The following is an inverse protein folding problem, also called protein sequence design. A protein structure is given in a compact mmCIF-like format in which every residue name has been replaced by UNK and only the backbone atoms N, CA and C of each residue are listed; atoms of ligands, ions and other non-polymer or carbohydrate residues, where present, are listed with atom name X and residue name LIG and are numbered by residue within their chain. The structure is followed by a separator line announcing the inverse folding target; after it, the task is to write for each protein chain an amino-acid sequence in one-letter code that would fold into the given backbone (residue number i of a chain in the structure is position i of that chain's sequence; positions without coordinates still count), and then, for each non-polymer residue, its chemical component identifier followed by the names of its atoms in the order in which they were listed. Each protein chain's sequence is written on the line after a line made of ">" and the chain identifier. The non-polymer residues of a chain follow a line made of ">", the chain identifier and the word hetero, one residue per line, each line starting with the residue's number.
data_IF_408639068885
#
_entry.id   IF_408639068885
#
_cell.length_a   1.000
_cell.length_b   1.000
_cell.length_c   1.000
_cell.angle_alpha   90.00
_cell.angle_beta   90.00
_cell.angle_gamma   90.00
#
_symmetry.space_group_name_H-M   'P 1'
#
loop_
_entity.id
_entity.type
_entity.pdbx_description
1 polymer ?
#
# COMPACT_ATOMS: atom_id res chain seq x y z
N UNK A 1 3.00 -21.56 -1.97
CA UNK A 1 2.18 -20.94 -3.26
C UNK A 1 0.49 -21.22 -2.55
N UNK A 2 -0.16 -22.14 -2.83
CA UNK A 2 -1.12 -22.46 -3.01
C UNK A 2 -2.01 -22.20 -1.43
N UNK A 3 -0.98 -22.71 -0.57
CA UNK A 3 -1.50 -23.15 1.21
C UNK A 3 -1.29 -21.65 1.39
N UNK A 4 -0.91 -20.73 1.08
CA UNK A 4 -0.41 -19.22 1.64
C UNK A 4 -1.48 -18.15 1.19
N UNK A 5 -1.95 -18.78 -0.40
CA UNK A 5 -2.88 -17.80 -1.07
C UNK A 5 -4.36 -18.46 -0.44
N UNK A 6 -4.69 -19.34 0.34
CA UNK A 6 -5.98 -19.76 0.80
C UNK A 6 -5.75 -19.38 1.92
N UNK A 7 -4.72 -19.43 2.78
CA UNK A 7 -4.95 -18.62 4.19
C UNK A 7 -5.51 -17.32 4.37
N UNK A 8 -4.45 -16.38 3.64
CA UNK A 8 -5.37 -15.38 3.34
C UNK A 8 -6.67 -15.08 2.94
N UNK A 9 -6.88 -15.59 1.98
CA UNK A 9 -8.22 -15.64 1.53
C UNK A 9 -9.24 -16.40 2.70
N UNK A 10 -8.70 -17.57 4.08
CA UNK A 10 -9.37 -17.61 4.70
C UNK A 10 -9.71 -17.06 5.49
N UNK A 11 -8.38 -16.43 6.02
CA UNK A 11 -8.43 -15.05 6.81
C UNK A 11 -9.49 -13.36 6.63
N UNK A 12 -9.55 -13.08 5.06
CA UNK A 12 -10.34 -12.45 4.75
C UNK A 12 -11.97 -12.73 4.69
N UNK A 13 -12.05 -13.72 4.52
CA UNK A 13 -13.61 -14.13 4.54
C UNK A 13 -14.00 -14.09 5.68
N UNK A 14 -13.44 -14.56 6.49
CA UNK A 14 -13.78 -14.70 8.15
C UNK A 14 -13.75 -13.21 9.30
N UNK A 15 -13.90 -12.04 8.51
CA UNK A 15 -13.83 -10.89 9.18
C UNK A 15 -15.13 -10.53 10.18
N UNK A 16 -16.45 -11.65 9.95
CA UNK A 16 -17.49 -11.22 10.33
C UNK A 16 -17.70 -12.76 11.52
N UNK A 17 -16.55 -13.62 11.64
CA UNK A 17 -16.72 -14.92 12.74
C UNK A 17 -17.65 -15.75 11.97
N UNK A 18 -18.45 -15.71 11.04
CA UNK A 18 -19.41 -16.67 10.10
C UNK A 18 -19.16 -17.84 9.61
N UNK A 19 -17.82 -18.22 9.52
CA UNK A 19 -17.21 -19.24 9.04
C UNK A 19 -17.05 -20.26 9.96
N UNK A 20 -17.51 -21.75 9.74
CA UNK A 20 -17.51 -22.72 10.13
C UNK A 20 -16.13 -23.99 10.41
N UNK A 21 -15.05 -22.99 9.30
CA UNK A 21 -13.85 -23.69 9.66
C UNK A 21 -13.08 -22.80 10.75
N UNK A 22 -11.86 -23.32 10.82
CA UNK A 22 -10.87 -23.07 12.13
C UNK A 22 -9.44 -21.80 11.03
N UNK A 23 -9.86 -20.29 11.61
CA UNK A 23 -9.07 -19.75 10.71
C UNK A 23 -7.64 -19.69 11.05
N UNK A 24 -6.47 -19.72 10.00
CA UNK A 24 -5.00 -19.61 10.76
C UNK A 24 -4.87 -18.32 11.10
N UNK A 25 -3.92 -18.01 12.47
CA UNK A 25 -3.87 -17.01 12.94
C UNK A 25 -2.92 -15.84 11.89
N UNK A 26 -2.59 -14.74 12.42
CA UNK A 26 -2.02 -13.67 11.57
C UNK A 26 -0.07 -14.13 11.57
N UNK A 27 0.35 -14.89 12.42
CA UNK A 27 1.38 -14.70 12.73
C UNK A 27 1.55 -16.35 11.68
N UNK A 28 0.83 -17.41 11.93
CA UNK A 28 0.61 -18.72 10.86
C UNK A 28 0.80 -18.21 9.99
N UNK A 29 -0.35 -17.26 8.94
CA UNK A 29 -0.34 -16.75 7.40
C UNK A 29 0.96 -15.81 7.47
N UNK A 30 1.73 -15.01 8.06
CA UNK A 30 2.96 -14.42 7.65
C UNK A 30 3.99 -15.54 7.46
N UNK A 31 4.20 -16.66 8.23
CA UNK A 31 4.91 -17.89 7.78
C UNK A 31 4.60 -18.34 6.76
N UNK A 32 3.59 -18.75 6.43
CA UNK A 32 3.26 -19.22 4.79
C UNK A 32 3.34 -18.46 3.86
N UNK A 33 3.34 -17.18 3.99
CA UNK A 33 3.92 -16.00 3.15
C UNK A 33 4.67 -16.01 2.68
N UNK A 34 6.33 -15.60 3.98
CA UNK A 34 7.38 -15.31 4.14
C UNK A 34 8.38 -16.36 3.39
N UNK A 35 7.80 -17.77 3.75
CA UNK A 35 8.53 -18.68 3.40
C UNK A 35 8.44 -19.50 2.62
N UNK A 36 6.88 -18.93 1.05
CA UNK A 36 6.55 -19.39 -0.03
C UNK A 36 7.88 -18.68 -0.77
N UNK A 37 7.69 -20.14 -2.03
CA UNK A 37 9.02 -19.46 -2.88
C UNK A 37 7.80 -18.77 -4.12
N UNK A 38 7.78 -17.70 -4.38
CA UNK A 38 7.22 -17.29 -5.54
C UNK A 38 7.94 -17.39 -6.63
N UNK A 39 6.85 -18.52 -7.76
CA UNK A 39 7.04 -18.15 -8.87
C UNK A 39 6.97 -17.12 -9.88
N UNK A 40 5.39 -16.22 -9.81
CA UNK A 40 5.03 -14.83 -10.05
C UNK A 40 4.96 -13.96 -9.36
N UNK A 41 5.88 -13.13 -8.85
CA UNK A 41 6.48 -11.64 -8.47
C UNK A 41 5.67 -10.79 -8.35
N UNK A 42 4.35 -10.84 -8.91
CA UNK A 42 2.88 -9.70 -9.16
C UNK A 42 2.48 -10.35 -8.13
N UNK A 43 2.35 -11.84 -8.18
CA UNK A 43 1.62 -12.56 -7.06
C UNK A 43 2.17 -12.79 -5.20
N UNK A 44 3.61 -12.48 -5.37
CA UNK A 44 4.45 -12.32 -4.23
C UNK A 44 3.60 -10.78 -3.91
N UNK A 45 3.87 -9.54 -4.90
CA UNK A 45 3.85 -8.27 -4.66
C UNK A 45 2.02 -8.59 -3.87
N UNK A 46 0.83 -9.34 -4.48
CA UNK A 46 -0.37 -8.93 -4.32
C UNK A 46 -0.48 -9.76 -2.86
N UNK A 47 0.42 -11.23 -2.64
CA UNK A 47 0.24 -11.50 -1.43
C UNK A 47 0.95 -10.77 0.03
N UNK A 48 1.84 -9.88 -0.44
CA UNK A 48 2.31 -9.31 0.59
C UNK A 48 1.42 -7.73 0.85
N UNK A 49 0.87 -7.27 -0.36
CA UNK A 49 -0.25 -6.25 0.03
C UNK A 49 -1.34 -6.75 1.01
N UNK A 50 -1.67 -7.80 0.84
CA UNK A 50 -3.14 -8.27 1.33
C UNK A 50 -2.42 -8.77 2.58
N UNK A 51 -1.01 -9.45 3.27
CA UNK A 51 -0.70 -9.45 4.75
C UNK A 51 -0.35 -7.72 5.04
N UNK A 52 -0.33 -6.59 4.46
CA UNK A 52 -0.02 -5.55 4.96
C UNK A 52 -2.48 -5.24 5.48
N UNK A 53 -2.71 -5.62 5.09
CA UNK A 53 -3.74 -4.87 4.67
C UNK A 53 -4.41 -5.74 6.35
N UNK A 54 -4.23 -6.98 6.79
CA UNK A 54 -4.69 -8.13 7.44
C UNK A 54 -3.53 -7.20 8.76
N UNK A 55 -2.63 -7.11 8.48
CA UNK A 55 -1.60 -6.78 9.57
C UNK A 55 -2.14 -5.28 10.38
N UNK A 56 -2.42 -4.35 9.47
CA UNK A 56 -2.96 -3.01 9.78
C UNK A 56 -4.41 -3.10 10.85
N UNK A 57 -5.47 -3.72 9.86
CA UNK A 57 -6.27 -4.16 10.66
C UNK A 57 -6.28 -4.95 12.31
N UNK A 58 -5.20 -5.63 12.39
CA UNK A 58 -5.22 -5.78 13.47
C UNK A 58 -3.92 -5.32 14.09
N UNK A 59 -3.92 -4.28 13.81
CA UNK A 59 -2.82 -3.18 14.18
C UNK A 59 -1.37 -3.96 14.61
N UNK A 60 -0.91 -4.80 13.65
CA UNK A 60 0.54 -5.16 13.62
C UNK A 60 1.52 -4.21 12.68
N UNK A 61 1.52 -2.91 13.32
CA UNK A 61 2.45 -2.17 12.72
C UNK A 61 3.32 -2.40 12.32
N UNK A 62 4.21 -3.44 13.06
CA UNK A 62 6.29 -3.78 12.84
C UNK A 62 5.78 -5.02 11.50
N UNK A 63 4.74 -5.53 11.01
CA UNK A 63 4.12 -6.38 10.14
C UNK A 63 3.75 -5.77 9.00
N UNK A 64 3.20 -5.11 9.26
CA UNK A 64 2.80 -3.92 7.79
C UNK A 64 4.28 -3.57 7.22
N UNK A 65 5.42 -2.88 7.89
CA UNK A 65 6.52 -2.57 8.23
C UNK A 65 7.22 -3.67 7.10
N UNK A 66 7.44 -4.06 7.80
CA UNK A 66 8.24 -5.75 7.27
C UNK A 66 7.98 -6.24 5.63
N UNK A 67 6.04 -6.21 5.72
CA UNK A 67 5.87 -6.41 4.72
C UNK A 67 5.74 -5.18 3.43
N UNK A 68 5.67 -3.92 3.72
CA UNK A 68 5.68 -2.90 3.01
C UNK A 68 7.76 -3.14 2.20
N UNK A 69 8.32 -3.18 3.33
CA UNK A 69 9.79 -3.20 3.01
C UNK A 69 9.81 -4.29 1.85
N UNK A 70 9.48 -5.64 2.03
CA UNK A 70 9.73 -6.82 0.76
C UNK A 70 8.98 -6.16 -0.98
N UNK A 71 7.66 -5.60 -0.41
CA UNK A 71 6.85 -4.90 -1.62
C UNK A 71 7.36 -4.13 -2.55
N UNK A 72 8.41 -3.22 -1.30
CA UNK A 72 8.89 -2.03 -2.69
C UNK A 72 9.71 -2.05 -3.25
N UNK A 73 10.63 -3.37 -2.71
CA UNK A 73 11.70 -4.34 -3.37
C UNK A 73 11.84 -4.66 -4.43
N UNK A 74 9.92 -5.13 -5.11
CA UNK A 74 8.94 -5.58 -5.75
C UNK A 74 8.60 -4.39 -7.26
N UNK A 75 9.21 -3.74 -7.15
CA UNK A 75 8.90 -2.12 -7.73
C UNK A 75 9.85 -2.27 -9.04
N UNK A 76 9.03 -2.93 -10.37
CA UNK A 76 9.86 -2.50 -11.72
C UNK A 76 9.80 -3.65 -11.90
N UNK A 77 10.12 -4.58 -11.81
CA UNK A 77 9.50 -6.52 -12.08
C UNK A 77 8.77 -6.65 -13.36
N UNK A 78 7.73 -5.59 -13.53
CA UNK A 78 6.79 -6.15 -14.83
C UNK A 78 8.02 -5.99 -15.78
N UNK A 79 8.36 -4.54 -15.45
CA UNK A 79 9.26 -3.91 -16.73
C UNK A 79 10.73 -5.00 -16.99
N UNK A 80 11.27 -5.44 -16.81
CA UNK A 80 12.56 -6.49 -16.55
C UNK A 80 12.12 -7.29 -16.99
N UNK A 81 10.81 -8.36 -16.66
CA UNK A 81 10.75 -9.66 -17.56
C UNK A 81 9.59 -9.82 -18.70
N UNK A 82 10.67 -8.78 -19.76
CA UNK A 82 9.71 -8.15 -21.15
C UNK A 82 9.27 -10.13 -22.15
N UNK A 83 7.88 -9.49 -22.26
CA UNK A 83 7.14 -10.50 -23.29
C UNK A 83 6.52 -9.78 -23.73
N UNK A 84 5.27 -10.13 -24.56
CA UNK A 84 4.22 -9.24 -25.32
C UNK A 84 3.47 -8.33 -24.63
N UNK A 85 3.55 -7.04 -25.64
CA UNK A 85 3.59 -5.44 -25.18
C UNK A 85 2.47 -5.00 -24.07
N UNK A 86 0.90 -5.98 -24.39
CA UNK A 86 -0.42 -5.53 -23.94
C UNK A 86 -0.54 -6.25 -22.43
N UNK A 87 0.45 -7.48 -22.44
CA UNK A 87 0.39 -8.50 -21.33
C UNK A 87 1.09 -7.57 -20.35
N UNK A 88 2.47 -6.76 -20.27
CA UNK A 88 3.52 -6.17 -19.64
C UNK A 88 2.80 -5.01 -19.86
N UNK A 89 1.85 -4.16 -20.09
CA UNK A 89 1.10 -3.10 -19.77
C UNK A 89 0.17 -3.29 -18.69
N UNK A 90 -0.98 -4.19 -19.13
CA UNK A 90 -1.58 -4.99 -17.86
C UNK A 90 -0.91 -5.11 -16.48
N UNK A 91 -0.10 -6.31 -16.48
CA UNK A 91 0.86 -6.57 -15.18
C UNK A 91 1.41 -4.95 -14.67
N UNK A 92 1.98 -4.14 -15.49
CA UNK A 92 2.39 -2.91 -15.11
C UNK A 92 0.92 -1.85 -14.37
N UNK A 93 0.09 -1.69 -14.61
CA UNK A 93 -0.92 -1.30 -14.08
C UNK A 93 -0.99 -1.68 -12.80
N UNK A 94 -1.13 -3.21 -12.71
CA UNK A 94 -1.60 -4.19 -11.50
C UNK A 94 -0.75 -3.71 -10.06
N UNK A 95 0.57 -3.87 -10.77
CA UNK A 95 1.85 -3.34 -10.14
C UNK A 95 1.53 -2.37 -9.43
N UNK A 96 1.20 -1.49 -9.85
CA UNK A 96 1.37 0.05 -9.63
C UNK A 96 0.30 0.06 -8.95
N UNK A 97 -0.94 -0.27 -9.35
CA UNK A 97 -2.43 -0.31 -8.53
C UNK A 97 -1.58 -0.80 -6.43
N UNK A 98 -1.45 -2.24 -6.85
CA UNK A 98 -0.56 -2.89 -5.77
C UNK A 98 0.06 -2.48 -4.70
N UNK A 99 1.38 -2.03 -5.46
CA UNK A 99 2.14 -0.45 -4.58
C UNK A 99 1.97 0.71 -3.87
N UNK A 100 0.69 1.46 -4.85
CA UNK A 100 -0.05 2.23 -3.93
C UNK A 100 -1.03 2.22 -3.06
N UNK A 101 -1.49 0.50 -3.18
CA UNK A 101 -2.31 0.24 -1.58
C UNK A 101 -1.22 0.31 -0.64
N UNK A 102 -0.34 -0.82 -0.85
CA UNK A 102 1.25 -0.76 0.18
C UNK A 102 1.59 0.59 0.30
N UNK A 103 2.15 1.53 -0.47
CA UNK A 103 2.81 2.47 0.27
C UNK A 103 1.19 3.43 1.49
N UNK A 104 0.37 3.48 0.69
CA UNK A 104 -1.00 4.07 1.83
C UNK A 104 -1.24 3.59 3.00
N UNK A 105 -0.79 2.04 2.90
CA UNK A 105 -1.07 0.94 4.50
C UNK A 105 0.19 1.26 5.40
N UNK A 106 1.30 1.54 4.38
CA UNK A 106 2.50 2.17 5.14
C UNK A 106 2.35 3.71 6.04
N UNK A 107 2.02 4.20 5.30
CA UNK A 107 1.49 5.92 5.52
C UNK A 107 0.64 5.96 6.92
N UNK A 108 0.01 5.12 6.65
CA UNK A 108 -1.25 4.81 7.90
C UNK A 108 -0.81 4.66 9.27
N UNK A 109 -0.24 3.32 8.85
CA UNK A 109 0.57 2.49 10.09
C UNK A 109 2.12 3.57 10.97
N UNK A 110 2.60 4.57 9.96
CA UNK A 110 3.27 5.44 10.06
C UNK A 110 2.43 6.89 11.20
N UNK A 111 1.11 6.95 10.48
CA UNK A 111 1.04 7.68 11.19
C UNK A 111 0.60 7.58 12.72
N UNK A 112 -0.46 6.43 12.83
CA UNK A 112 -0.91 5.36 13.84
C UNK A 112 -0.05 4.81 14.99
N UNK A 113 1.03 4.84 14.57
CA UNK A 113 2.84 4.45 15.45
C UNK A 113 2.95 5.77 15.85
N UNK A 114 3.04 7.11 14.95
CA UNK A 114 3.68 8.50 15.72
C UNK A 114 2.56 9.09 17.14
N UNK A 115 3.03 9.02 17.81
CA UNK A 115 2.99 9.56 19.03
C UNK A 115 3.84 10.73 19.19
N UNK A 116 3.34 11.79 18.20
CA UNK A 116 3.63 13.07 18.21
C UNK A 116 5.05 13.75 17.47
N UNK A 117 5.86 11.90 17.57
CA UNK A 117 7.06 12.24 16.73
C UNK A 117 7.51 12.62 15.54
N UNK A 118 7.72 14.04 15.06
CA UNK A 118 8.12 14.58 13.71
C UNK A 118 8.88 14.01 12.71
N UNK A 119 9.41 13.10 12.88
CA UNK A 119 10.23 11.90 12.16
C UNK A 119 9.03 10.81 11.30
N UNK A 120 8.35 10.60 12.35
CA UNK A 120 7.20 9.64 11.45
C UNK A 120 6.31 10.55 10.83
N UNK A 121 5.90 11.45 11.31
CA UNK A 121 5.23 12.78 10.35
C UNK A 121 5.62 12.55 9.20
N UNK A 122 7.03 13.21 9.23
CA UNK A 122 7.74 12.83 7.83
C UNK A 122 7.74 11.58 7.18
N UNK A 123 7.48 10.67 7.55
CA UNK A 123 7.70 9.03 6.73
C UNK A 123 6.08 8.61 6.30
N UNK A 124 5.02 9.21 6.89
CA UNK A 124 4.14 9.27 6.63
C UNK A 124 3.47 9.79 5.59
N UNK A 125 3.64 11.38 5.60
CA UNK A 125 3.93 11.76 4.18
C UNK A 125 4.20 11.66 3.02
N UNK A 126 5.72 11.00 3.10
CA UNK A 126 5.92 10.39 2.10
C UNK A 126 5.66 9.29 1.25
N UNK A 127 4.90 8.41 2.40
CA UNK A 127 4.39 7.32 1.93
C UNK A 127 3.26 7.51 1.67
N UNK A 128 2.31 8.40 1.71
CA UNK A 128 1.69 8.78 1.21
C UNK A 128 1.58 9.38 -0.32
N UNK A 129 2.29 10.69 -0.55
CA UNK A 129 2.65 10.65 -2.05
C UNK A 129 3.64 9.58 -3.03
N UNK A 130 3.98 8.77 -2.13
CA UNK A 130 4.66 7.61 -3.09
C UNK A 130 3.13 6.91 -3.63
N UNK A 131 2.32 6.61 -2.69
CA UNK A 131 1.09 6.03 -2.66
C UNK A 131 0.35 6.50 -4.12
N UNK A 132 0.26 8.20 -4.07
CA UNK A 132 -0.50 9.13 -5.28
C UNK A 132 0.59 8.31 -6.44
N UNK A 133 1.74 8.91 -6.45
CA UNK A 133 2.78 8.50 -7.49
C UNK A 133 1.95 7.26 -8.45
N UNK A 134 2.74 6.28 -7.70
CA UNK A 134 1.85 4.82 -7.81
C UNK A 134 0.57 4.68 -8.45
N UNK A 135 -0.48 5.81 -7.88
CA UNK A 135 -1.73 5.38 -8.52
C UNK A 135 -1.79 6.27 -9.93
N UNK A 136 -1.21 7.35 -9.78
CA UNK A 136 -0.65 8.48 -11.04
C UNK A 136 -0.47 7.46 -12.42
N UNK A 137 1.08 6.69 -11.82
CA UNK A 137 1.37 5.65 -12.80
C UNK A 137 0.21 4.41 -13.20
N UNK A 138 -0.21 3.96 -11.96
CA UNK A 138 -1.77 2.99 -12.65
C UNK A 138 -2.79 3.60 -13.34
N UNK A 139 -2.81 4.87 -13.81
CA UNK A 139 -3.74 5.72 -13.91
C UNK A 139 -4.93 5.40 -13.62
N UNK A 140 -5.54 5.40 -12.11
CA UNK A 140 -6.52 4.98 -11.24
C UNK A 140 -6.52 6.27 -10.28
N UNK A 141 -7.17 7.05 -10.78
CA UNK A 141 -8.02 8.50 -10.45
C UNK A 141 -8.55 7.68 -8.58
N UNK A 142 -9.08 6.48 -8.40
CA UNK A 142 -9.34 6.34 -7.27
C UNK A 142 -8.76 5.86 -5.95
N UNK A 143 -7.02 5.58 -6.22
CA UNK A 143 -6.12 5.33 -5.27
C UNK A 143 -5.36 6.32 -5.45
N UNK A 144 -5.24 7.18 -6.33
CA UNK A 144 -5.03 8.85 -5.72
C UNK A 144 -6.11 10.07 -5.01
N UNK A 145 -7.10 9.47 -5.33
CA UNK A 145 -7.85 10.25 -4.14
C UNK A 145 -8.17 9.31 -2.66
N UNK A 146 -7.51 8.56 -2.67
CA UNK A 146 -7.77 8.14 -1.41
C UNK A 146 -6.36 7.71 -1.01
N UNK A 147 -5.16 8.16 -1.13
CA UNK A 147 -3.81 8.71 -0.89
C UNK A 147 -3.98 9.85 -0.52
N UNK A 148 -4.68 11.04 -1.45
CA UNK A 148 -5.10 11.91 -0.91
C UNK A 148 -6.14 12.29 0.25
N UNK A 149 -7.01 12.02 0.37
CA UNK A 149 -7.80 11.72 1.92
C UNK A 149 -6.87 11.49 2.59
N UNK A 150 -6.51 10.42 3.11
CA UNK A 150 -5.53 10.07 3.79
C UNK A 150 -4.22 10.66 4.03
N UNK A 151 -3.77 11.65 3.29
CA UNK A 151 -2.96 12.67 3.41
C UNK A 151 -3.48 13.89 4.65
N UNK A 152 -4.60 14.70 3.61
CA UNK A 152 -5.46 15.41 4.33
C UNK A 152 -6.02 15.22 5.77
N UNK A 153 -6.31 13.73 5.71
CA UNK A 153 -6.98 13.67 7.38
C UNK A 153 -5.43 13.65 8.42
N UNK A 154 -4.40 13.14 7.70
CA UNK A 154 -3.07 13.54 8.53
C UNK A 154 -2.57 15.11 8.91
N UNK A 155 -2.95 16.03 7.87
CA UNK A 155 -2.17 17.11 8.00
C UNK A 155 -2.92 17.84 9.16
N UNK A 156 -4.58 17.39 9.84
CA UNK A 156 -5.08 17.82 10.74
C UNK A 156 -4.24 18.02 11.83
N UNK A 157 -3.17 16.95 12.24
CA UNK A 157 -2.16 16.80 13.40
C UNK A 157 -1.25 17.95 13.28
N UNK A 158 -1.22 18.55 12.01
CA UNK A 158 0.36 19.50 11.71
C UNK A 158 -0.06 20.82 11.84
N UNK A 159 -1.36 20.95 11.29
CA UNK A 159 -1.95 22.56 11.63
C UNK A 159 -1.81 23.35 13.03
N UNK A 160 -1.51 22.48 14.33
CA UNK A 160 -0.84 23.42 15.49
C UNK A 160 0.75 24.06 15.74
N UNK A 161 1.44 23.66 14.69
CA UNK A 161 2.75 24.18 14.38
C UNK A 161 3.02 24.83 13.26
N UNK A 162 3.49 25.73 13.19
CA UNK A 162 3.37 27.21 11.91
C UNK A 162 4.83 26.36 10.91
N UNK A 163 5.79 25.53 11.78
CA UNK A 163 6.88 25.06 10.94
C UNK A 163 6.64 23.47 10.15
N UNK A 164 5.94 23.11 10.58
CA UNK A 164 4.86 21.82 9.52
C UNK A 164 4.18 22.02 8.84
N UNK A 165 3.45 23.09 9.26
CA UNK A 165 2.20 23.76 8.20
C UNK A 165 3.39 24.26 6.93
N UNK A 166 4.39 24.70 6.90
CA UNK A 166 5.47 24.79 5.70
C UNK A 166 6.06 23.82 4.87
N UNK A 167 6.11 22.50 5.07
CA UNK A 167 6.72 21.38 5.08
C UNK A 167 5.12 20.89 4.41
N UNK A 168 3.82 20.78 4.28
CA UNK A 168 3.05 20.44 3.38
C UNK A 168 2.56 21.37 1.75
N UNK A 169 3.24 22.32 2.18
CA UNK A 169 3.09 22.90 0.54
C UNK A 169 3.26 22.17 -0.55
N UNK A 170 4.94 21.66 -0.39
CA UNK A 170 5.06 20.24 -1.56
C UNK A 170 4.43 19.28 -2.08
N UNK A 171 3.96 18.45 -0.78
CA UNK A 171 2.90 17.34 -0.85
C UNK A 171 1.78 17.80 -1.74
N UNK A 172 1.14 18.94 -1.01
CA UNK A 172 -0.17 19.35 -1.86
C UNK A 172 0.11 19.98 -2.74
N UNK A 173 0.93 20.48 -3.54
CA UNK A 173 1.51 20.37 -5.00
C UNK A 173 1.09 18.96 -5.88
N UNK A 174 1.92 17.89 -5.03
CA UNK A 174 2.56 16.96 -5.78
C UNK A 174 1.07 15.79 -6.20
N UNK A 175 0.33 15.66 -5.19
CA UNK A 175 -1.25 15.46 -4.87
C UNK A 175 -2.10 16.33 -6.01
N UNK A 176 -1.98 17.37 -5.80
CA UNK A 176 -2.65 18.38 -7.05
C UNK A 176 -2.46 17.93 -8.47
N UNK A 177 -1.02 17.93 -8.88
CA UNK A 177 -0.82 17.28 -9.95
C UNK A 177 -0.62 16.32 -10.55
N UNK A 178 -0.59 15.19 -9.41
CA UNK A 178 -1.10 13.51 -9.65
C UNK A 178 -2.80 13.79 -10.08
N UNK A 179 -3.29 14.11 -9.17
CA UNK A 179 -4.98 14.33 -9.45
C UNK A 179 -5.32 14.75 -10.94
N UNK A 180 -4.38 16.15 -11.29
CA UNK A 180 -4.61 16.23 -12.65
C UNK A 180 -4.32 15.51 -14.07
N UNK A 181 -3.29 14.86 -14.01
CA UNK A 181 -2.87 14.37 -14.46
C UNK A 181 -3.80 12.93 -14.57
N UNK A 182 -3.66 12.65 -13.84
CA UNK A 182 -4.66 11.43 -13.86
C UNK A 182 -5.62 11.31 -14.50
N UNK A 183 -6.70 12.59 -13.97
CA UNK A 183 -8.19 12.68 -14.29
C UNK A 183 -7.96 12.98 -15.78
N UNK A 184 -7.33 13.73 -16.52
CA UNK A 184 -6.43 14.18 -18.04
C UNK A 184 -6.83 12.71 -18.49
N UNK A 185 -6.04 11.11 -18.43
CA UNK A 185 -5.80 10.00 -18.73
C UNK A 185 -7.85 9.14 -19.18
N UNK A 186 -8.52 9.68 -17.72
CA UNK A 186 -9.54 8.94 -17.68
C UNK A 186 -10.65 9.52 -18.57
N UNK A 187 -10.37 10.60 -19.23
CA UNK A 187 -11.20 11.49 -20.41
C UNK A 187 -10.48 11.02 -21.79
#
# INVERSE_FOLDING_TARGET
>A
MMRALVALEMYSCNNLNLMKFNVPNISEINKLVSNCLWSDKLVELEALTRMMQIAYTAQNYELVSKCGQKAFKLDGITIKTAGFKKLVNYNYKVEQELLSVAACLQGLSSMDTAFGRKEMHMNAMKAFEQSACYGEKAGNIRLVMNAARNFWNFCLSMIPSPMERKLLEQPIRTFLNAINTTYAKDR
#
